data_IF_590262190421
#
_entry.id   IF_590262190421
#
_cell.length_a   1.000
_cell.length_b   1.000
_cell.length_c   1.000
_cell.angle_alpha   90.00
_cell.angle_beta   90.00
_cell.angle_gamma   90.00
#
_symmetry.space_group_name_H-M   'P 1'
#
loop_
_entity.id
_entity.type
_entity.pdbx_description
1 polymer ?
#
# COMPACT_ATOMS: atom_id res chain seq x y z
N UNK A 1 22.19 9.00 -8.78
CA UNK A 1 22.85 10.09 -9.52
C UNK A 1 23.57 11.44 -8.47
N UNK A 2 24.41 12.13 -8.73
CA UNK A 2 25.00 13.39 -7.93
C UNK A 2 23.53 14.58 -8.23
N UNK A 3 23.78 15.57 -7.20
CA UNK A 3 22.72 16.64 -7.37
C UNK A 3 22.49 17.45 -8.72
N UNK A 4 23.72 17.69 -8.99
CA UNK A 4 24.10 18.59 -10.26
C UNK A 4 23.80 17.98 -11.57
N UNK A 5 24.18 16.58 -12.19
CA UNK A 5 23.97 15.71 -12.99
C UNK A 5 22.31 15.69 -12.91
N UNK A 6 21.57 15.27 -11.86
CA UNK A 6 20.36 15.39 -11.52
C UNK A 6 19.47 16.83 -12.25
N UNK A 7 19.44 17.93 -11.70
CA UNK A 7 19.39 19.48 -12.02
C UNK A 7 19.52 19.26 -13.50
N UNK A 8 20.67 18.78 -14.13
CA UNK A 8 21.20 19.29 -15.75
C UNK A 8 20.01 18.15 -16.46
N UNK A 9 19.71 17.23 -15.99
CA UNK A 9 18.70 15.99 -16.64
C UNK A 9 17.40 16.42 -16.19
N UNK A 10 16.87 16.85 -15.12
CA UNK A 10 15.76 17.46 -15.28
C UNK A 10 15.67 18.80 -15.78
N UNK A 11 16.30 19.53 -16.11
CA UNK A 11 16.10 20.98 -16.77
C UNK A 11 16.04 20.61 -18.24
N UNK A 12 16.78 19.72 -18.85
CA UNK A 12 16.85 19.15 -19.93
C UNK A 12 15.57 18.56 -20.69
N UNK A 13 14.97 17.88 -19.52
CA UNK A 13 13.90 16.77 -19.62
C UNK A 13 12.51 18.41 -19.77
N UNK A 14 12.64 19.00 -18.88
CA UNK A 14 11.38 20.17 -19.20
C UNK A 14 11.87 21.47 -20.07
N UNK A 15 13.03 21.05 -20.95
CA UNK A 15 13.46 22.00 -22.33
C UNK A 15 13.05 21.45 -23.62
N UNK A 16 12.23 20.33 -23.39
CA UNK A 16 12.04 19.17 -24.54
C UNK A 16 13.77 18.75 -25.43
N UNK A 17 14.65 18.83 -24.30
CA UNK A 17 15.91 18.57 -24.69
C UNK A 17 16.74 17.42 -24.48
N UNK A 18 16.22 16.80 -23.82
CA UNK A 18 17.32 15.48 -23.08
C UNK A 18 16.89 14.34 -24.44
N UNK A 19 18.10 13.29 -24.21
CA UNK A 19 17.73 12.57 -25.25
C UNK A 19 17.38 10.97 -24.41
N UNK A 20 17.18 9.75 -25.45
CA UNK A 20 16.74 8.71 -24.95
C UNK A 20 17.26 8.06 -23.63
N UNK A 21 19.06 8.31 -24.06
CA UNK A 21 19.95 7.92 -22.46
C UNK A 21 19.69 8.34 -21.52
N UNK A 22 20.10 9.59 -21.74
CA UNK A 22 19.89 10.70 -20.76
C UNK A 22 18.33 10.61 -19.91
N UNK A 23 17.51 10.26 -20.52
CA UNK A 23 16.03 9.72 -20.00
C UNK A 23 16.04 8.94 -19.32
N UNK A 24 16.92 7.81 -19.67
CA UNK A 24 16.98 6.34 -19.26
C UNK A 24 17.30 6.31 -17.57
N UNK A 25 18.67 7.68 -17.77
CA UNK A 25 19.48 7.64 -16.33
C UNK A 25 18.39 8.35 -15.44
N UNK A 26 17.87 9.16 -15.50
CA UNK A 26 16.62 10.21 -14.90
C UNK A 26 15.45 9.35 -14.81
N UNK A 27 14.74 8.55 -15.08
CA UNK A 27 13.68 7.65 -14.69
C UNK A 27 14.54 6.80 -13.71
N UNK A 28 15.71 6.16 -14.00
CA UNK A 28 16.27 5.49 -13.13
C UNK A 28 16.37 6.25 -11.45
N UNK A 29 17.08 7.31 -11.59
CA UNK A 29 17.15 7.71 -10.53
C UNK A 29 15.87 8.31 -9.36
N UNK A 30 15.23 8.57 -10.35
CA UNK A 30 13.60 9.08 -9.69
C UNK A 30 13.00 7.69 -9.28
N UNK A 31 13.29 6.73 -9.99
CA UNK A 31 12.83 5.23 -9.34
C UNK A 31 13.17 4.64 -8.39
N UNK A 32 14.62 5.11 -7.72
CA UNK A 32 15.27 4.58 -6.62
C UNK A 32 15.41 5.86 -5.27
N UNK A 33 14.93 6.77 -5.64
CA UNK A 33 14.23 7.83 -4.38
C UNK A 33 13.75 8.74 -4.53
N UNK A 34 12.51 8.92 -3.47
CA UNK A 34 11.53 9.57 -3.34
C UNK A 34 11.71 10.82 -3.27
N UNK A 35 12.76 11.21 -2.96
CA UNK A 35 13.34 12.98 -2.53
C UNK A 35 13.49 13.26 -3.69
N UNK A 36 14.34 12.37 -5.04
CA UNK A 36 14.16 12.59 -6.48
C UNK A 36 12.53 13.24 -6.63
N UNK A 37 12.18 12.05 -6.75
CA UNK A 37 10.62 12.55 -7.41
C UNK A 37 9.94 13.82 -6.95
N UNK A 38 10.07 14.12 -5.19
CA UNK A 38 9.82 15.28 -4.61
C UNK A 38 10.45 16.10 -5.43
N UNK A 39 11.88 16.89 -5.54
CA UNK A 39 12.76 17.91 -6.32
C UNK A 39 12.43 17.90 -7.61
N UNK A 40 12.31 16.96 -8.33
CA UNK A 40 11.81 16.95 -9.98
C UNK A 40 10.38 17.44 -9.74
N UNK A 41 9.19 17.08 -9.10
CA UNK A 41 8.03 17.99 -9.39
C UNK A 41 8.11 19.51 -8.69
N UNK A 42 8.50 19.75 -7.56
CA UNK A 42 9.25 20.84 -7.25
C UNK A 42 9.80 21.81 -8.60
N UNK A 43 10.51 21.67 -9.35
CA UNK A 43 11.00 21.71 -10.48
C UNK A 43 10.05 22.07 -11.87
N UNK A 44 9.48 21.11 -11.91
CA UNK A 44 8.06 20.73 -13.07
C UNK A 44 7.35 22.45 -12.58
N UNK A 45 7.05 22.39 -11.21
CA UNK A 45 5.93 23.68 -10.76
C UNK A 45 6.35 24.66 -10.64
N UNK A 46 7.53 24.92 -10.80
CA UNK A 46 8.15 26.34 -11.09
C UNK A 46 8.52 26.49 -12.42
N UNK A 47 8.73 25.64 -13.50
CA UNK A 47 8.99 25.45 -14.59
C UNK A 47 7.85 26.57 -14.81
N UNK A 48 6.59 25.03 -14.77
CA UNK A 48 5.47 25.71 -15.16
C UNK A 48 4.77 27.46 -14.53
N UNK A 49 5.18 27.78 -13.75
CA UNK A 49 4.73 28.89 -13.34
C UNK A 49 5.47 30.01 -13.54
N UNK A 50 6.55 29.85 -14.32
CA UNK A 50 7.50 30.55 -14.88
C UNK A 50 6.85 30.74 -16.48
N UNK A 51 6.42 29.92 -17.12
CA UNK A 51 5.69 29.74 -18.37
C UNK A 51 4.53 30.44 -18.55
N UNK A 52 4.22 29.81 -17.29
CA UNK A 52 2.99 30.56 -16.93
C UNK A 52 2.45 32.83 -16.99
N UNK A 53 3.43 32.68 -16.28
CA UNK A 53 3.76 34.35 -15.21
C UNK A 53 5.15 35.17 -15.59
N UNK A 54 5.74 34.13 -16.42
CA UNK A 54 7.20 34.79 -16.73
C UNK A 54 6.76 35.97 -17.47
N UNK A 55 7.05 37.50 -17.19
CA UNK A 55 7.87 38.39 -18.05
C UNK A 55 9.47 38.58 -18.26
N UNK A 56 9.87 38.49 -19.63
CA UNK A 56 11.06 38.38 -19.86
C UNK A 56 11.70 39.41 -19.40
N UNK A 57 12.70 39.44 -18.51
CA UNK A 57 13.68 40.68 -17.91
C UNK A 57 14.68 39.95 -18.71
N UNK A 58 15.65 41.17 -18.97
CA UNK A 58 17.12 40.90 -19.75
C UNK A 58 18.64 40.60 -19.00
N UNK A 59 19.20 40.12 -18.96
CA UNK A 59 20.09 39.41 -18.90
C UNK A 59 21.22 40.73 -17.67
N UNK A 60 21.40 40.37 -16.76
CA UNK A 60 22.15 40.90 -15.70
C UNK A 60 23.44 40.20 -14.90
N UNK A 61 24.37 40.09 -15.26
CA UNK A 61 25.87 39.82 -14.85
C UNK A 61 26.36 38.77 -13.61
N UNK A 62 26.44 37.92 -13.47
CA UNK A 62 26.79 37.18 -12.55
C UNK A 62 27.82 37.97 -11.40
N UNK A 63 28.15 37.62 -10.24
CA UNK A 63 29.56 37.90 -9.21
C UNK A 63 29.28 36.71 -7.79
N UNK A 64 30.12 35.36 -7.70
CA UNK A 64 30.65 34.50 -7.06
C UNK A 64 30.21 34.79 -5.86
N UNK A 65 30.03 33.54 -4.78
CA UNK A 65 30.13 33.75 -3.46
C UNK A 65 31.16 32.04 -3.48
N UNK A 66 32.21 32.64 -2.46
CA UNK A 66 32.75 31.03 -2.45
C UNK A 66 32.39 30.47 -1.19
N UNK A 67 32.19 28.97 -1.00
CA UNK A 67 32.57 28.10 0.16
C UNK A 67 33.68 27.98 0.50
N UNK A 68 34.04 27.93 1.83
CA UNK A 68 35.51 28.40 2.51
C UNK A 68 35.77 26.90 3.74
N UNK A 69 36.63 25.71 3.04
CA UNK A 69 36.91 24.99 3.87
C UNK A 69 38.53 25.10 4.34
N UNK A 70 38.60 24.61 5.34
CA UNK A 70 40.02 24.25 5.87
C UNK A 70 40.03 22.75 5.83
N UNK A 71 41.03 22.34 5.67
CA UNK A 71 41.50 21.08 5.27
C UNK A 71 42.17 20.53 6.42
N UNK A 72 42.57 19.14 6.63
CA UNK A 72 43.53 18.80 7.51
C UNK A 72 44.41 17.72 6.77
N UNK A 73 46.11 17.57 7.24
CA UNK A 73 46.88 17.03 6.48
C UNK A 73 48.11 15.68 6.83
N UNK A 74 48.26 14.54 6.32
CA UNK A 74 49.24 14.14 6.41
C UNK A 74 49.43 13.21 7.52
N UNK A 75 50.28 12.10 7.55
CA UNK A 75 51.41 11.22 7.02
C UNK A 75 51.04 10.19 7.82
N UNK A 76 52.38 8.95 6.94
CA UNK A 76 52.44 8.30 6.10
C UNK A 76 53.28 6.90 6.17
N UNK A 77 53.72 5.94 5.48
CA UNK A 77 54.39 4.63 4.71
C UNK A 77 54.31 3.57 6.27
N UNK A 78 54.03 2.40 5.81
CA UNK A 78 54.64 1.52 4.80
C UNK A 78 55.90 0.77 4.58
N UNK A 79 56.66 -0.39 4.77
CA UNK A 79 56.40 -1.79 4.28
C UNK A 79 57.38 -2.44 4.63
N UNK A 80 57.26 -4.25 4.53
CA UNK A 80 58.20 -5.08 3.77
C UNK A 80 59.17 -5.64 5.24
N UNK A 81 59.89 -6.90 5.19
CA UNK A 81 58.95 -8.26 4.72
C UNK A 81 60.31 -9.07 5.13
N UNK A 82 59.99 -10.40 5.41
CA UNK A 82 60.76 -11.44 5.27
C UNK A 82 62.55 -11.85 5.63
N UNK A 83 63.21 -12.21 6.74
CA UNK A 83 63.64 -13.85 5.95
C UNK A 83 64.06 -14.46 6.97
N UNK A 84 64.06 -15.86 6.84
CA UNK A 84 65.07 -16.70 7.88
C UNK A 84 66.27 -17.37 7.45
N UNK A 85 67.02 -17.78 8.56
CA UNK A 85 67.11 -19.51 8.02
C UNK A 85 67.49 -20.52 9.64
N UNK A 86 67.75 -21.48 9.44
CA UNK A 86 67.93 -22.60 9.55
C UNK A 86 68.87 -22.23 11.08
N UNK A 87 68.56 -23.59 12.38
CA UNK A 87 69.08 -25.19 12.21
C UNK A 87 68.52 -25.83 13.53
N UNK A 88 67.91 -26.62 13.11
CA UNK A 88 67.95 -27.92 14.25
C UNK A 88 68.98 -28.31 15.49
N UNK A 89 68.45 -27.97 16.73
CA UNK A 89 68.57 -29.53 17.80
C UNK A 89 67.71 -29.81 19.11
N UNK A 90 67.38 -30.86 19.09
CA UNK A 90 66.94 -31.52 20.33
C UNK A 90 67.66 -32.33 20.99
N UNK A 91 67.50 -33.45 22.57
CA UNK A 91 66.69 -33.22 23.03
C UNK A 91 66.73 -32.58 24.80
N UNK A 92 65.96 -32.57 25.13
CA UNK A 92 65.59 -32.47 26.97
C UNK A 92 64.41 -32.69 27.29
N UNK A 93 64.33 -33.55 28.62
CA UNK A 93 62.80 -34.48 28.65
C UNK A 93 62.02 -34.25 30.18
N UNK A 94 60.80 -34.43 29.87
CA UNK A 94 60.26 -35.10 31.18
C UNK A 94 59.72 -34.25 32.27
N UNK A 95 58.18 -34.71 32.24
CA UNK A 95 57.37 -34.37 33.65
C UNK A 95 56.50 -33.35 33.77
N UNK A 96 55.81 -32.50 32.81
CA UNK A 96 54.77 -31.54 33.02
C UNK A 96 53.61 -31.83 32.13
N UNK A 97 53.55 -32.72 31.71
CA UNK A 97 52.39 -32.39 30.10
C UNK A 97 51.07 -33.38 31.35
N UNK A 98 50.94 -33.75 31.95
CA UNK A 98 50.09 -34.66 32.37
C UNK A 98 48.53 -34.00 33.35
N UNK A 99 49.07 -33.02 33.60
CA UNK A 99 48.04 -32.16 34.72
C UNK A 99 47.56 -31.22 34.03
N UNK A 100 47.77 -31.31 32.86
CA UNK A 100 46.82 -29.92 32.45
C UNK A 100 45.92 -30.13 30.81
N UNK A 101 46.05 -31.41 30.57
CA UNK A 101 45.69 -32.43 30.30
C UNK A 101 43.42 -32.60 30.66
N UNK A 102 43.41 -33.27 32.03
CA UNK A 102 42.56 -33.11 32.94
C UNK A 102 41.86 -31.91 33.20
N UNK A 103 42.36 -30.69 33.27
CA UNK A 103 41.69 -29.69 33.78
C UNK A 103 41.33 -29.46 32.30
N UNK A 104 41.70 -29.18 31.20
CA UNK A 104 40.99 -28.27 29.90
C UNK A 104 40.08 -29.61 29.67
N UNK A 105 39.64 -30.53 29.79
CA UNK A 105 38.74 -31.35 29.70
C UNK A 105 37.50 -31.44 30.90
N UNK A 106 37.86 -30.84 31.72
CA UNK A 106 36.98 -30.85 32.94
C UNK A 106 36.09 -29.55 32.58
N UNK A 107 37.26 -28.11 32.30
CA UNK A 107 36.69 -26.88 31.68
C UNK A 107 35.45 -27.05 30.51
N UNK A 108 36.25 -28.15 29.56
CA UNK A 108 34.75 -28.37 28.37
C UNK A 108 33.76 -28.92 28.70
N UNK A 109 34.16 -29.38 29.91
CA UNK A 109 32.89 -30.35 30.17
C UNK A 109 31.72 -29.41 30.76
N UNK A 110 32.50 -28.63 31.71
CA UNK A 110 31.50 -27.15 31.89
C UNK A 110 30.91 -26.87 31.06
N UNK A 111 31.71 -26.02 30.27
CA UNK A 111 31.24 -25.41 28.75
C UNK A 111 30.37 -26.05 28.34
N UNK A 112 30.04 -27.08 28.22
CA UNK A 112 29.36 -27.89 27.10
C UNK A 112 27.74 -27.87 28.23
N UNK A 113 28.23 -28.55 29.54
CA UNK A 113 26.71 -28.27 30.47
C UNK A 113 26.37 -27.14 30.32
N UNK A 114 27.11 -26.02 30.54
CA UNK A 114 26.81 -24.43 30.49
C UNK A 114 26.17 -24.43 29.37
N UNK A 115 26.45 -24.51 28.36
CA UNK A 115 25.77 -24.48 26.82
C UNK A 115 24.89 -25.06 26.60
N UNK A 116 24.32 -25.80 27.37
CA UNK A 116 22.95 -26.36 27.10
C UNK A 116 22.05 -26.19 28.15
N UNK A 117 22.25 -25.83 29.18
CA UNK A 117 21.10 -25.13 29.89
C UNK A 117 20.93 -23.56 29.32
N UNK A 118 22.00 -22.83 28.38
CA UNK A 118 21.56 -21.90 27.81
C UNK A 118 20.90 -21.87 26.48
N UNK A 119 21.10 -23.07 26.55
CA UNK A 119 19.95 -23.19 25.06
C UNK A 119 18.40 -24.07 25.58
N UNK A 120 17.85 -24.29 26.83
CA UNK A 120 16.64 -23.89 27.38
C UNK A 120 15.86 -23.13 26.31
N UNK A 121 15.47 -23.38 25.54
CA UNK A 121 13.98 -22.64 24.70
C UNK A 121 12.85 -22.52 26.46
N UNK A 122 13.13 -21.36 26.45
CA UNK A 122 11.56 -21.13 27.35
C UNK A 122 10.36 -21.15 26.98
N UNK A 123 10.55 -22.98 27.56
CA UNK A 123 9.28 -23.72 27.37
C UNK A 123 7.98 -22.95 27.54
N UNK A 124 7.73 -22.38 25.99
CA UNK A 124 6.48 -21.79 25.73
C UNK A 124 5.08 -22.10 26.61
N UNK A 125 4.93 -21.64 27.61
CA UNK A 125 3.30 -21.96 28.23
C UNK A 125 2.30 -21.63 26.82
N UNK A 126 1.31 -22.87 26.56
CA UNK A 126 0.35 -23.12 25.94
C UNK A 126 -0.71 -21.41 25.86
N UNK A 127 0.13 -20.71 24.86
CA UNK A 127 -0.06 -18.78 24.57
C UNK A 127 -1.62 -20.02 23.71
N UNK A 128 -2.51 -19.13 24.34
CA UNK A 128 -4.11 -19.57 23.88
C UNK A 128 -3.49 -18.64 22.35
N UNK A 129 -4.28 -19.66 20.93
CA UNK A 129 -3.36 -18.96 19.75
C UNK A 129 -3.86 -17.81 19.65
N UNK A 130 -3.29 -17.02 18.46
CA UNK A 130 -3.83 -15.89 18.31
C UNK A 130 -4.90 -15.48 17.67
N UNK A 131 -5.68 -14.81 17.86
CA UNK A 131 -7.38 -14.43 17.27
C UNK A 131 -7.29 -13.74 16.12
N UNK A 132 -6.13 -12.40 16.11
CA UNK A 132 -5.99 -11.97 15.01
C UNK A 132 -4.79 -11.34 14.86
N UNK A 133 -3.78 -11.19 13.80
CA UNK A 133 -2.32 -11.42 13.57
C UNK A 133 -2.14 -9.62 12.72
N UNK A 134 -1.04 -9.04 13.40
CA UNK A 134 -0.65 -7.51 12.57
C UNK A 134 -0.14 -7.68 11.46
N UNK A 135 -0.90 -7.87 10.11
CA UNK A 135 -0.63 -7.68 9.03
C UNK A 135 0.28 -7.19 8.76
N UNK A 136 -0.64 -5.60 9.01
CA UNK A 136 0.63 -4.51 7.97
C UNK A 136 0.04 -2.94 8.97
N UNK A 137 1.45 -1.71 8.83
CA UNK A 137 1.26 -0.91 9.80
C UNK A 137 1.62 0.48 8.71
N UNK A 138 0.80 1.65 9.04
CA UNK A 138 1.45 2.97 8.23
C UNK A 138 1.19 3.75 9.94
N UNK A 139 2.92 4.11 9.78
CA UNK A 139 2.79 5.34 10.72
C UNK A 139 2.35 5.34 12.57
N UNK A 140 2.35 4.06 12.41
CA UNK A 140 1.19 3.41 13.36
C UNK A 140 1.99 3.33 15.02
N UNK A 141 1.55 4.18 15.83
CA UNK A 141 2.10 4.37 17.50
C UNK A 141 1.05 3.59 18.21
N UNK A 142 1.33 2.49 19.16
CA UNK A 142 0.52 1.89 20.20
C UNK A 142 0.55 2.34 21.69
N UNK A 143 -0.11 2.68 22.13
CA UNK A 143 -0.43 2.65 23.52
C UNK A 143 0.29 2.00 24.39
N UNK A 144 1.15 1.76 24.70
CA UNK A 144 2.49 0.92 25.42
C UNK A 144 2.94 0.38 24.75
N UNK A 145 3.88 -0.91 24.57
CA UNK A 145 4.59 -1.19 23.87
C UNK A 145 4.09 -1.35 22.32
N UNK A 146 5.93 -1.53 21.31
CA UNK A 146 5.23 -1.35 20.35
C UNK A 146 5.42 -2.78 19.48
N UNK A 147 4.75 -2.90 18.30
CA UNK A 147 3.97 -4.36 17.76
C UNK A 147 4.64 -4.58 16.44
N UNK A 148 5.42 -5.71 16.37
CA UNK A 148 6.21 -5.97 15.28
C UNK A 148 4.92 -6.85 14.06
N UNK A 149 4.89 -6.36 12.76
CA UNK A 149 4.60 -7.23 11.27
C UNK A 149 4.43 -8.75 12.25
N UNK A 150 3.66 -9.56 12.32
CA UNK A 150 3.14 -10.79 12.75
C UNK A 150 3.16 -10.88 13.79
N UNK A 151 3.33 -10.12 14.79
CA UNK A 151 2.59 -9.99 16.11
C UNK A 151 1.17 -10.61 16.24
N UNK A 152 0.99 -11.35 17.11
CA UNK A 152 -0.34 -12.21 17.41
C UNK A 152 -1.24 -11.87 18.66
N UNK A 153 -2.42 -10.84 18.16
CA UNK A 153 -3.65 -10.92 19.32
C UNK A 153 -4.17 -11.96 19.86
N UNK A 154 -4.28 -11.82 21.28
CA UNK A 154 -5.36 -12.69 21.86
C UNK A 154 -6.87 -11.86 22.00
N UNK A 155 -8.02 -11.80 23.04
CA UNK A 155 -8.77 -11.15 23.30
C UNK A 155 -7.97 -9.83 23.97
N UNK A 156 -8.23 -8.60 24.42
CA UNK A 156 -8.44 -7.54 25.32
C UNK A 156 -8.27 -6.04 23.94
N UNK A 157 -7.84 -5.31 25.03
CA UNK A 157 -7.84 -3.81 24.33
C UNK A 157 -6.72 -4.07 23.59
N UNK A 158 -6.89 -2.74 22.64
CA UNK A 158 -5.92 -1.88 21.58
C UNK A 158 -6.05 -0.89 21.39
N UNK A 159 -4.69 0.22 22.01
CA UNK A 159 -5.28 1.84 21.57
C UNK A 159 -3.91 2.13 20.95
N UNK A 160 -4.95 2.47 19.67
CA UNK A 160 -4.00 2.74 18.37
C UNK A 160 -3.58 4.33 18.21
N UNK A 161 -2.70 5.03 18.60
CA UNK A 161 -2.83 6.58 19.14
C UNK A 161 -2.93 7.38 17.83
N UNK A 162 -1.91 6.42 16.73
CA UNK A 162 -1.92 7.27 15.75
C UNK A 162 -1.52 6.67 14.50
N UNK A 163 -1.81 6.62 12.90
CA UNK A 163 -1.78 5.62 11.95
C UNK A 163 -2.64 4.54 11.94
N UNK A 164 -2.11 3.81 10.90
CA UNK A 164 -2.98 2.83 10.27
C UNK A 164 -2.52 0.93 10.43
N UNK A 165 -3.25 0.66 10.96
CA UNK A 165 -3.27 -0.83 11.57
C UNK A 165 -4.14 -1.82 10.98
N UNK A 166 -3.64 -2.67 10.66
CA UNK A 166 -4.63 -4.23 9.71
C UNK A 166 -4.27 -4.70 10.30
N UNK A 167 -4.93 -5.94 10.52
CA UNK A 167 -5.60 -7.08 11.69
C UNK A 167 -6.46 -7.92 10.52
N UNK A 168 -5.55 -9.36 10.25
CA UNK A 168 -5.88 -10.09 9.71
C UNK A 168 -6.17 -11.28 10.52
N UNK A 169 -7.76 -11.51 11.07
CA UNK A 169 -8.53 -12.68 11.89
C UNK A 169 -8.43 -13.95 11.41
N UNK A 170 -8.00 -15.00 12.25
CA UNK A 170 -8.43 -16.58 11.99
C UNK A 170 -9.12 -17.01 10.84
N UNK A 171 -10.61 -16.22 11.06
CA UNK A 171 -11.73 -16.31 10.09
C UNK A 171 -11.53 -15.92 8.91
N UNK A 172 -10.63 -15.32 8.79
CA UNK A 172 -10.67 -14.52 7.30
C UNK A 172 -10.86 -13.07 7.03
N UNK A 173 -11.34 -12.86 8.40
CA UNK A 173 -12.04 -10.89 8.32
C UNK A 173 -10.75 -10.60 8.51
N UNK A 174 -10.61 -9.12 7.75
CA UNK A 174 -9.51 -8.46 7.04
C UNK A 174 -10.53 -6.99 8.02
N UNK A 175 -9.45 -6.30 8.72
CA UNK A 175 -9.57 -4.91 9.92
C UNK A 175 -8.70 -3.96 9.98
N UNK A 176 -8.88 -2.99 9.52
CA UNK A 176 -7.74 -2.37 9.32
C UNK A 176 -8.34 -0.84 10.64
N UNK A 177 -7.82 -0.38 11.11
CA UNK A 177 -7.79 0.43 12.24
C UNK A 177 -6.85 1.79 11.78
N UNK A 178 -7.85 2.95 11.75
CA UNK A 178 -7.02 4.18 11.83
C UNK A 178 -7.06 5.02 13.14
N UNK A 179 -5.99 5.33 13.84
CA UNK A 179 -5.78 5.99 15.24
C UNK A 179 -6.02 7.67 14.86
N UNK A 180 -6.82 8.35 15.77
CA UNK A 180 -6.66 7.57 17.18
C UNK A 180 -7.89 6.79 17.34
N UNK A 181 -7.54 5.56 18.11
CA UNK A 181 -8.85 4.66 17.95
C UNK A 181 -8.21 3.48 19.24
N UNK A 182 -9.63 3.33 20.09
CA UNK A 182 -9.92 2.42 21.44
C UNK A 182 -10.66 1.20 21.18
N UNK A 183 -9.90 0.28 20.58
CA UNK A 183 -10.41 -1.27 20.11
C UNK A 183 -10.19 -2.26 20.33
N UNK A 184 -11.68 -2.99 20.76
CA UNK A 184 -11.15 -4.54 21.77
C UNK A 184 -11.31 -5.81 21.06
N UNK A 185 -10.78 -6.59 20.88
CA UNK A 185 -10.94 -8.20 20.45
C UNK A 185 -11.86 -8.96 21.34
N UNK A 186 -12.77 -9.53 21.26
CA UNK A 186 -13.92 -10.40 22.17
C UNK A 186 -13.77 -12.16 21.47
N UNK A 187 -13.64 -12.05 20.26
CA UNK A 187 -13.75 -13.24 19.76
C UNK A 187 -13.17 -13.16 18.12
N UNK A 188 -12.95 -14.00 17.72
CA UNK A 188 -12.54 -14.28 16.03
C UNK A 188 -13.41 -13.23 15.14
N UNK A 189 -14.71 -13.53 15.88
CA UNK A 189 -16.42 -13.12 15.00
C UNK A 189 -17.14 -11.83 15.91
N UNK A 190 -16.32 -11.08 16.86
CA UNK A 190 -16.66 -10.07 17.60
C UNK A 190 -15.81 -8.90 18.18
N UNK A 191 -16.02 -8.54 17.97
CA UNK A 191 -14.99 -7.06 18.40
C UNK A 191 -15.92 -5.81 18.77
N UNK A 192 -15.12 -4.94 20.06
CA UNK A 192 -15.68 -3.08 20.16
C UNK A 192 -15.11 -2.20 19.55
N UNK A 193 -15.69 -1.44 19.08
CA UNK A 193 -14.86 -0.39 18.92
C UNK A 193 -15.45 1.01 19.50
N UNK A 194 -14.69 1.74 20.52
CA UNK A 194 -15.47 2.66 21.50
C UNK A 194 -14.66 4.27 20.98
N UNK A 195 -14.20 4.12 20.12
CA UNK A 195 -13.41 5.42 19.72
C UNK A 195 -12.48 5.10 17.80
N UNK A 196 -12.45 6.06 16.94
CA UNK A 196 -11.69 5.89 16.23
C UNK A 196 -12.77 5.09 14.97
N UNK A 197 -11.65 5.25 13.73
CA UNK A 197 -12.04 4.89 12.82
C UNK A 197 -11.75 3.02 11.99
N UNK A 198 -12.25 2.27 12.21
CA UNK A 198 -12.56 1.30 11.32
C UNK A 198 -12.79 0.86 9.87
N UNK A 199 -11.63 0.05 9.26
CA UNK A 199 -12.91 -0.57 7.70
C UNK A 199 -12.34 -1.90 7.82
N UNK A 200 -13.45 -2.71 7.50
CA UNK A 200 -13.50 -4.32 7.02
C UNK A 200 -13.75 -4.80 6.01
N UNK A 201 -13.28 -5.55 5.63
CA UNK A 201 -13.65 -6.85 4.37
C UNK A 201 -13.92 -8.22 4.88
N UNK A 202 -15.22 -8.73 4.90
CA UNK A 202 -15.23 -10.12 5.63
C UNK A 202 -15.62 -11.06 4.61
N UNK A 203 -15.51 -12.12 4.20
CA UNK A 203 -15.65 -13.47 3.77
C UNK A 203 -16.43 -14.34 4.23
N UNK A 204 -17.10 -15.36 2.98
CA UNK A 204 -18.71 -16.14 3.51
C UNK A 204 -17.60 -16.81 4.77
N UNK A 205 -16.45 -17.08 4.81
CA UNK A 205 -16.32 -17.82 6.23
C UNK A 205 -15.75 -17.15 7.44
N UNK A 206 -16.50 -15.97 7.45
CA UNK A 206 -16.45 -15.03 8.42
C UNK A 206 -17.60 -14.34 8.96
N UNK A 207 -19.02 -14.48 7.89
CA UNK A 207 -20.14 -13.59 8.06
C UNK A 207 -20.75 -14.11 9.32
N UNK A 208 -21.58 -12.94 10.19
CA UNK A 208 -21.59 -12.65 11.07
C UNK A 208 -20.80 -11.99 12.54
N UNK A 209 -19.84 -10.92 11.49
CA UNK A 209 -18.65 -11.12 12.03
C UNK A 209 -18.93 -9.31 12.77
N UNK A 210 -18.97 -9.49 13.99
CA UNK A 210 -19.93 -8.26 14.86
C UNK A 210 -18.82 -7.32 15.62
N UNK A 211 -19.26 -6.02 15.35
CA UNK A 211 -18.36 -4.44 15.82
C UNK A 211 -19.59 -4.08 16.34
N UNK A 212 -19.35 -4.33 17.68
CA UNK A 212 -20.00 -2.94 18.82
C UNK A 212 -19.61 -1.67 18.91
N UNK A 213 -20.67 -0.97 18.98
CA UNK A 213 -19.91 0.24 19.09
C UNK A 213 -20.76 0.88 20.27
N UNK A 214 -20.44 2.01 20.81
CA UNK A 214 -21.56 2.81 22.33
C UNK A 214 -22.98 3.21 21.78
N UNK A 215 -23.11 3.12 20.15
CA UNK A 215 -24.71 3.51 19.50
C UNK A 215 -25.36 1.95 19.01
N UNK A 216 -25.17 1.58 18.47
CA UNK A 216 -25.51 0.19 18.05
C UNK A 216 -24.40 -0.69 17.40
N UNK A 217 -24.53 -2.15 17.53
CA UNK A 217 -24.53 -3.40 17.34
C UNK A 217 -24.53 -3.42 15.64
N UNK A 218 -23.28 -3.69 15.13
CA UNK A 218 -22.87 -3.83 13.30
C UNK A 218 -22.60 -5.61 13.07
N UNK A 219 -23.74 -6.01 12.60
CA UNK A 219 -23.42 -7.44 11.84
C UNK A 219 -23.41 -7.18 10.02
N UNK A 220 -22.05 -7.95 10.34
CA UNK A 220 -21.49 -8.38 8.65
C UNK A 220 -22.35 -9.75 8.36
N UNK A 221 -23.02 -9.28 6.96
CA UNK A 221 -23.72 -10.12 6.34
C UNK A 221 -22.57 -11.12 4.84
N UNK A 222 -21.34 -10.62 4.97
CA UNK A 222 -20.11 -11.00 3.67
C UNK A 222 -20.12 -9.70 3.33
N UNK A 223 -19.50 -8.76 3.39
CA UNK A 223 -19.55 -7.80 3.19
C UNK A 223 -18.15 -6.57 3.41
N UNK A 224 -18.07 -5.29 2.91
CA UNK A 224 -16.78 -4.88 3.41
C UNK A 224 -17.42 -2.90 3.66
N UNK A 225 -17.32 -2.66 4.74
CA UNK A 225 -17.95 -1.47 5.16
C UNK A 225 -17.23 -1.21 6.10
N UNK A 226 -17.25 0.45 6.18
CA UNK A 226 -16.65 1.24 7.54
C UNK A 226 -17.70 1.67 8.65
N UNK A 227 -16.69 1.72 9.73
CA UNK A 227 -17.59 2.29 10.69
C UNK A 227 -16.84 3.52 11.43
N UNK A 228 -16.83 4.76 11.94
CA UNK A 228 -16.52 5.95 12.29
C UNK A 228 -16.81 5.74 13.85
N UNK A 229 -16.60 6.13 14.41
CA UNK A 229 -16.79 6.64 16.30
C UNK A 229 -16.22 7.70 17.12
N UNK A 230 -17.37 8.45 16.84
CA UNK A 230 -17.33 10.08 17.53
C UNK A 230 -16.33 9.80 19.07
N UNK A 231 -15.14 10.78 19.11
CA UNK A 231 -15.75 11.04 20.97
C UNK A 231 -16.97 11.40 22.11
N UNK A 232 -17.80 11.14 21.12
CA UNK A 232 -19.26 11.51 22.05
C UNK A 232 -19.54 10.16 21.68
N UNK A 233 -19.60 9.09 21.58
CA UNK A 233 -20.13 7.83 20.49
C UNK A 233 -20.97 7.75 19.64
N UNK A 234 -21.19 9.03 18.64
CA UNK A 234 -21.57 8.87 17.37
C UNK A 234 -21.45 8.04 16.59
N UNK A 235 -22.25 7.54 15.91
CA UNK A 235 -21.54 6.21 14.72
C UNK A 235 -22.29 5.98 13.80
N UNK A 236 -21.37 6.25 12.96
CA UNK A 236 -20.90 6.11 11.49
C UNK A 236 -20.85 5.04 10.81
N UNK A 237 -21.77 4.78 9.99
CA UNK A 237 -21.73 3.08 9.37
C UNK A 237 -21.93 3.33 7.58
N UNK A 238 -20.71 2.83 7.09
CA UNK A 238 -21.21 3.06 5.18
C UNK A 238 -20.61 1.68 4.87
N UNK A 239 -21.62 1.21 3.96
CA UNK A 239 -21.35 0.31 3.08
C UNK A 239 -20.84 -0.23 1.65
N UNK A 240 -19.67 -0.24 1.94
CA UNK A 240 -19.02 -0.34 0.51
C UNK A 240 -19.34 -1.29 -0.86
N UNK A 241 -19.46 -2.54 -0.62
CA UNK A 241 -19.46 -4.16 -1.13
C UNK A 241 -20.32 -4.87 -0.09
N UNK A 242 -21.69 -5.01 -0.90
CA UNK A 242 -22.41 -6.24 0.04
C UNK A 242 -23.54 -5.39 1.01
N UNK A 243 -23.79 -5.89 2.33
CA UNK A 243 -24.68 -5.70 3.27
C UNK A 243 -24.69 -5.83 4.63
N UNK A 244 -24.74 -4.60 5.69
CA UNK A 244 -24.75 -5.33 6.98
C UNK A 244 -26.54 -5.09 7.69
N UNK A 245 -26.46 -5.78 9.06
CA UNK A 245 -27.59 -5.84 9.74
C UNK A 245 -26.94 -4.55 11.01
N UNK A 246 -27.64 -3.52 11.25
CA UNK A 246 -27.65 -2.54 12.61
C UNK A 246 -28.94 -2.52 13.62
N UNK A 247 -28.17 -2.90 14.41
CA UNK A 247 -29.17 -2.74 15.58
C UNK A 247 -28.97 -2.02 17.17
N UNK A 248 -29.56 -0.89 17.45
CA UNK A 248 -29.19 -0.80 18.78
C UNK A 248 -29.15 -1.51 20.30
N UNK A 249 -27.97 -1.20 20.46
CA UNK A 249 -27.20 -2.24 22.01
C UNK A 249 -27.99 -2.28 23.32
N UNK A 250 -29.12 -1.50 23.01
CA UNK A 250 -29.95 -1.88 24.53
C UNK A 250 -31.80 -1.76 24.22
N UNK A 251 -32.47 -2.12 23.01
CA UNK A 251 -33.41 -2.96 22.59
C UNK A 251 -33.81 -3.96 21.22
N UNK A 252 -34.40 -4.90 22.07
CA UNK A 252 -34.92 -5.47 20.47
C UNK A 252 -35.99 -5.08 19.64
N UNK A 253 -35.11 -4.73 19.00
CA UNK A 253 -35.36 -4.17 17.83
C UNK A 253 -35.18 -4.85 16.73
N UNK A 254 -35.78 -4.54 15.80
CA UNK A 254 -35.47 -5.51 14.83
C UNK A 254 -34.64 -4.76 13.79
N UNK A 255 -33.22 -5.56 13.49
CA UNK A 255 -32.37 -5.13 12.83
C UNK A 255 -32.79 -4.58 11.36
N UNK A 256 -32.20 -3.23 11.47
CA UNK A 256 -32.22 -2.62 10.19
C UNK A 256 -31.02 -2.94 9.04
N UNK A 257 -31.51 -3.35 7.63
CA UNK A 257 -30.74 -3.60 7.30
C UNK A 257 -30.35 -2.86 5.83
N UNK A 258 -28.60 -2.10 5.91
CA UNK A 258 -28.28 -1.80 4.99
C UNK A 258 -27.30 -1.94 3.99
N UNK A 259 -27.59 -1.63 2.67
CA UNK A 259 -26.96 -1.88 2.00
C UNK A 259 -25.82 -1.56 1.17
N UNK A 260 -24.96 -1.75 0.52
CA UNK A 260 -23.97 -1.18 -0.90
C UNK A 260 -24.51 0.55 -0.85
N UNK A 261 -23.77 0.99 -1.55
CA UNK A 261 -23.70 2.39 -1.47
C UNK A 261 -24.84 3.67 -0.72
N UNK A 262 -25.11 2.78 0.63
CA UNK A 262 -25.44 3.41 1.92
C UNK A 262 -24.64 3.67 2.85
N UNK A 263 -25.62 4.70 3.84
CA UNK A 263 -24.72 5.03 5.13
C UNK A 263 -26.26 5.26 6.11
N UNK A 264 -25.50 4.92 7.80
CA UNK A 264 -26.27 5.24 8.67
C UNK A 264 -25.60 5.91 9.92
N UNK A 265 -26.56 6.61 10.58
CA UNK A 265 -25.81 7.30 11.70
C UNK A 265 -26.83 6.77 13.24
N UNK A 266 -26.09 6.59 14.31
CA UNK A 266 -26.51 6.85 15.72
C UNK A 266 -26.00 7.51 16.59
N UNK A 267 -26.28 7.79 17.67
CA UNK A 267 -26.04 8.18 18.59
C UNK A 267 -26.29 7.41 20.01
N UNK A 268 -25.73 7.57 20.69
CA UNK A 268 -25.97 6.52 22.49
C UNK A 268 -27.14 7.33 22.67
N UNK A 269 -28.36 6.24 22.94
CA UNK A 269 -29.25 6.44 23.87
C UNK A 269 -30.29 7.51 22.58
N UNK A 270 -30.44 7.16 21.04
CA UNK A 270 -30.97 7.35 20.16
C UNK A 270 -32.14 6.87 20.30
N UNK A 271 -33.42 6.95 19.91
CA UNK A 271 -34.56 6.09 19.08
C UNK A 271 -34.71 5.54 18.20
N UNK A 272 -33.91 6.19 17.04
CA UNK A 272 -33.84 5.45 15.51
C UNK A 272 -32.60 5.39 15.05
N UNK A 273 -32.16 5.12 14.83
CA UNK A 273 -30.83 5.25 13.74
C UNK A 273 -31.70 5.73 12.46
N UNK A 274 -30.35 6.97 11.70
CA UNK A 274 -30.95 7.89 10.99
C UNK A 274 -30.24 6.98 9.66
N UNK A 275 -30.85 7.09 8.51
CA UNK A 275 -30.08 6.97 6.96
C UNK A 275 -29.54 8.13 6.56
N UNK A 276 -27.96 8.54 6.57
CA UNK A 276 -27.48 9.13 5.74
C UNK A 276 -26.59 9.25 4.40
N UNK A 277 -26.36 11.00 3.59
CA UNK A 277 -25.55 10.52 2.71
C UNK A 277 -24.17 9.78 2.44
N UNK A 278 -24.70 8.74 1.62
CA UNK A 278 -23.02 7.68 1.25
C UNK A 278 -21.80 8.72 1.26
N UNK A 279 -20.93 8.92 2.00
CA UNK A 279 -19.31 9.27 2.15
C UNK A 279 -18.15 8.40 2.35
N UNK A 280 -17.78 8.39 1.90
CA UNK A 280 -15.85 7.47 2.00
C UNK A 280 -14.72 8.41 2.33
N UNK A 281 -15.08 9.69 2.42
CA UNK A 281 -14.18 10.70 3.05
C UNK A 281 -13.48 10.19 4.35
N UNK A 282 -14.05 9.88 5.26
CA UNK A 282 -14.16 9.19 6.68
C UNK A 282 -13.11 7.71 6.69
N UNK A 283 -12.45 7.52 5.56
CA UNK A 283 -12.29 6.32 5.54
C UNK A 283 -11.40 6.11 4.36
N UNK A 284 -11.15 7.43 3.99
CA UNK A 284 -10.16 7.31 2.45
C UNK A 284 -8.21 6.89 2.93
N UNK A 285 -8.10 6.76 4.11
CA UNK A 285 -6.72 6.52 4.69
C UNK A 285 -6.89 4.78 5.07
N UNK A 286 -8.02 4.48 5.51
CA UNK A 286 -8.15 2.78 5.95
C UNK A 286 -8.19 1.71 4.66
N UNK A 287 -9.64 2.43 3.87
CA UNK A 287 -10.46 1.70 3.30
C UNK A 287 -9.42 1.25 2.04
N UNK A 288 -8.18 1.83 1.33
CA UNK A 288 -7.24 1.08 0.68
C UNK A 288 -6.77 0.15 1.09
N UNK A 289 -6.08 -0.21 2.36
CA UNK A 289 -5.65 -0.87 2.96
C UNK A 289 -6.52 -1.95 3.37
N UNK A 290 -7.36 -2.02 3.29
CA UNK A 290 -8.67 -3.10 3.59
C UNK A 290 -8.95 -3.66 2.17
N UNK A 291 -8.81 -2.53 1.05
CA UNK A 291 -9.05 -3.45 0.09
C UNK A 291 -8.11 -4.28 -0.84
N UNK A 292 -7.19 -4.19 -0.53
CA UNK A 292 -5.80 -4.44 -0.28
C UNK A 292 -4.45 -3.23 -1.03
N UNK A 293 -4.92 -2.13 -1.42
CA UNK A 293 -3.84 -1.63 -1.64
C UNK A 293 -3.32 -1.11 -0.50
N UNK A 294 -1.74 -1.33 0.08
CA UNK A 294 -1.27 -1.10 0.75
C UNK A 294 -0.10 0.23 1.00
N UNK A 295 -0.28 0.66 -0.49
CA UNK A 295 0.01 1.93 -0.48
C UNK A 295 -0.04 2.78 -1.92
N UNK A 296 -0.32 3.89 -2.03
CA UNK A 296 -0.21 4.73 -3.12
C UNK A 296 0.68 5.90 -3.41
N UNK A 297 1.77 5.86 -3.67
CA UNK A 297 2.65 7.06 -3.70
C UNK A 297 2.49 7.82 -5.36
N UNK A 298 3.09 8.93 -5.35
CA UNK A 298 3.08 9.63 -6.33
C UNK A 298 1.91 9.97 -6.67
N UNK A 299 1.39 10.48 -7.76
CA UNK A 299 0.02 11.21 -8.38
C UNK A 299 -0.93 9.94 -8.28
N UNK A 300 -1.16 9.00 -7.38
CA UNK A 300 -2.74 7.81 -7.68
C UNK A 300 -3.28 8.82 -6.47
N UNK A 301 -5.07 8.50 -7.22
CA UNK A 301 -5.59 8.78 -6.18
C UNK A 301 -6.64 7.55 -6.08
N UNK A 302 -7.01 7.06 -4.91
CA UNK A 302 -7.80 6.06 -4.39
C UNK A 302 -9.07 6.52 -4.47
N UNK A 303 -10.36 5.88 -5.26
CA UNK A 303 -11.74 6.84 -5.11
C UNK A 303 -12.59 5.48 -4.65
N UNK A 304 -13.22 5.26 -3.95
CA UNK A 304 -14.95 4.44 -3.85
C UNK A 304 -15.65 4.30 -4.87
N UNK A 305 -15.88 3.35 -5.41
CA UNK A 305 -17.31 3.52 -5.61
C UNK A 305 -18.60 3.49 -4.41
N UNK A 306 -19.42 4.52 -4.93
CA UNK A 306 -20.64 4.97 -4.78
C UNK A 306 -21.47 4.77 -5.04
N UNK A 307 -23.27 5.30 -4.73
CA UNK A 307 -24.39 5.09 -5.46
C UNK A 307 -24.28 5.31 -7.16
N UNK A 308 -24.90 5.32 -7.84
CA UNK A 308 -24.51 5.88 -9.37
C UNK A 308 -23.27 5.99 -10.02
N UNK A 309 -22.25 4.87 -9.45
CA UNK A 309 -21.07 5.24 -10.16
C UNK A 309 -20.92 5.12 -11.17
N UNK A 310 -20.22 5.79 -11.92
CA UNK A 310 -20.30 5.81 -13.34
C UNK A 310 -18.22 6.18 -13.93
N UNK A 311 -17.60 5.09 -13.99
CA UNK A 311 -16.38 5.06 -14.42
C UNK A 311 -15.70 6.67 -14.82
N UNK A 312 -16.36 6.30 -16.19
CA UNK A 312 -16.00 7.62 -16.85
C UNK A 312 -16.48 8.72 -16.62
N UNK A 313 -17.36 9.37 -15.50
CA UNK A 313 -17.71 10.55 -15.28
C UNK A 313 -16.56 12.11 -14.42
N UNK A 314 -15.58 10.61 -13.78
CA UNK A 314 -14.72 11.01 -13.07
C UNK A 314 -13.21 11.64 -13.88
N UNK A 315 -13.56 12.90 -14.23
CA UNK A 315 -12.28 13.41 -14.85
C UNK A 315 -11.46 14.19 -13.49
N UNK A 316 -10.00 13.83 -14.13
CA UNK A 316 -9.21 14.62 -13.02
C UNK A 316 -7.32 14.42 -14.07
N UNK A 317 -7.25 15.74 -14.12
CA UNK A 317 -6.01 16.01 -14.67
C UNK A 317 -4.71 16.23 -14.41
N UNK A 318 -4.81 15.35 -12.78
CA UNK A 318 -3.55 15.85 -12.05
C UNK A 318 -3.45 13.96 -11.67
N UNK A 319 -4.26 13.03 -11.16
CA UNK A 319 -4.33 12.14 -10.86
C UNK A 319 -4.80 10.69 -11.27
N UNK A 320 -3.85 9.78 -11.23
CA UNK A 320 -4.60 8.38 -11.93
C UNK A 320 -5.57 7.92 -10.66
N UNK A 321 -7.12 7.90 -11.00
CA UNK A 321 -7.75 7.30 -10.26
C UNK A 321 -7.52 5.75 -10.18
N UNK A 322 -7.89 5.08 -9.09
CA UNK A 322 -7.96 3.84 -8.59
C UNK A 322 -9.23 3.65 -8.02
N UNK A 323 -9.95 2.72 -8.94
CA UNK A 323 -11.66 2.44 -8.38
C UNK A 323 -11.05 1.31 -8.07
N UNK A 324 -11.51 0.29 -6.50
CA UNK A 324 -11.79 -1.13 -6.27
C UNK A 324 -12.95 -1.43 -7.28
N UNK A 325 -12.92 -3.05 -7.32
CA UNK A 325 -14.18 -2.95 -8.87
C UNK A 325 -15.05 -4.26 -7.71
N UNK A 326 -14.39 -5.42 -7.87
CA UNK A 326 -14.86 -6.67 -6.86
C UNK A 326 -14.01 -7.04 -6.11
N UNK A 327 -14.17 -7.43 -5.04
CA UNK A 327 -13.49 -8.41 -4.75
C UNK A 327 -13.84 -10.18 -4.36
N UNK A 328 -12.68 -10.97 -4.28
CA UNK A 328 -13.16 -12.27 -4.41
C UNK A 328 -13.75 -12.71 -4.95
N UNK A 329 -13.46 -12.40 -6.24
CA UNK A 329 -14.51 -13.11 -7.73
C UNK A 329 -13.52 -14.34 -8.10
N UNK A 330 -14.14 -15.55 -8.24
CA UNK A 330 -13.92 -16.80 -8.45
C UNK A 330 -13.83 -16.89 -9.96
N UNK A 331 -12.90 -17.03 -10.91
CA UNK A 331 -12.79 -17.07 -12.27
C UNK A 331 -13.04 -18.66 -12.36
N UNK A 332 -14.15 -18.79 -13.09
CA UNK A 332 -14.89 -19.34 -13.71
C UNK A 332 -14.35 -20.51 -15.28
N UNK A 333 -14.14 -19.50 -15.80
CA UNK A 333 -13.10 -19.46 -17.02
C UNK A 333 -12.05 -18.84 -17.01
N UNK A 334 -11.07 -19.36 -17.96
CA UNK A 334 -9.41 -18.62 -18.39
C UNK A 334 -10.12 -17.32 -18.14
N UNK A 335 -9.45 -16.18 -17.62
CA UNK A 335 -9.08 -15.11 -18.03
C UNK A 335 -7.90 -14.17 -18.92
N UNK A 336 -8.66 -13.96 -20.04
CA UNK A 336 -7.54 -13.62 -21.30
C UNK A 336 -7.07 -12.03 -20.62
N UNK A 337 -5.91 -11.91 -20.24
CA UNK A 337 -5.36 -10.47 -19.90
C UNK A 337 -4.31 -9.94 -20.96
N UNK A 338 -3.55 -8.81 -20.58
CA UNK A 338 -2.77 -8.11 -21.99
C UNK A 338 -1.20 -8.79 -21.13
N UNK A 339 -1.32 -8.75 -20.06
CA UNK A 339 0.27 -8.95 -19.10
C UNK A 339 0.07 -9.58 -18.09
N UNK A 340 1.12 -10.64 -17.74
CA UNK A 340 0.88 -11.72 -16.28
C UNK A 340 2.55 -11.85 -15.94
N UNK A 341 3.28 -11.41 -16.43
CA UNK A 341 4.67 -11.57 -15.86
C UNK A 341 5.14 -10.23 -15.81
N UNK A 342 6.26 -10.23 -14.34
CA UNK A 342 7.16 -8.78 -14.03
C UNK A 342 7.38 -8.38 -14.62
N UNK A 343 7.11 -6.87 -15.11
CA UNK A 343 8.54 -5.95 -15.51
C UNK A 343 8.14 -4.91 -16.40
N UNK A 344 8.90 -4.24 -17.10
CA UNK A 344 8.87 -2.61 -17.28
C UNK A 344 8.35 -2.52 -18.57
N UNK A 345 7.11 -2.37 -18.88
CA UNK A 345 6.15 -2.33 -20.51
C UNK A 345 6.31 -0.78 -20.62
N UNK A 346 6.36 -0.12 -21.95
CA UNK A 346 6.07 0.84 -22.33
C UNK A 346 4.85 0.93 -23.30
N UNK A 347 4.66 -0.05 -23.98
CA UNK A 347 2.99 -0.37 -24.50
C UNK A 347 2.55 -1.95 -24.16
N UNK A 348 1.29 -2.36 -23.82
CA UNK A 348 0.56 -2.88 -23.51
C UNK A 348 -0.09 -3.72 -25.27
N UNK A 349 1.07 -5.00 -25.33
CA UNK A 349 0.59 -5.44 -26.96
C UNK A 349 -0.45 -6.10 -26.61
N UNK A 350 -1.95 -5.55 -27.34
CA UNK A 350 -3.09 -6.18 -27.55
C UNK A 350 -2.92 -7.47 -28.31
N UNK A 351 -1.92 -8.00 -28.89
CA UNK A 351 -1.31 -9.60 -29.26
C UNK A 351 -1.10 -10.24 -28.37
N UNK A 352 -0.74 -9.87 -27.39
CA UNK A 352 0.28 -11.03 -26.60
C UNK A 352 -0.94 -11.27 -25.18
N UNK A 353 -1.84 -11.79 -25.96
CA UNK A 353 -3.03 -12.25 -24.77
C UNK A 353 -2.45 -13.85 -23.94
N UNK A 354 -2.08 -13.52 -22.72
CA UNK A 354 -1.84 -14.37 -21.40
C UNK A 354 -3.29 -14.90 -21.12
N UNK A 355 -3.43 -16.07 -20.01
CA UNK A 355 -4.50 -16.46 -19.49
C UNK A 355 -4.27 -16.26 -18.32
N UNK A 356 -4.79 -15.57 -17.40
CA UNK A 356 -4.59 -16.05 -16.18
C UNK A 356 -5.81 -17.25 -15.72
N UNK A 357 -5.31 -18.86 -15.44
CA UNK A 357 -6.09 -19.81 -15.66
C UNK A 357 -7.52 -19.68 -14.75
N UNK A 358 -8.43 -20.44 -15.12
CA UNK A 358 -9.55 -20.80 -13.58
C UNK A 358 -9.25 -21.46 -12.77
N UNK A 359 -10.31 -20.91 -11.88
CA UNK A 359 -10.30 -21.22 -10.13
C UNK A 359 -9.48 -20.59 -9.41
N UNK A 360 -8.97 -19.48 -10.18
CA UNK A 360 -8.30 -18.31 -8.74
C UNK A 360 -9.37 -17.50 -8.66
N UNK A 361 -9.14 -17.14 -7.26
CA UNK A 361 -9.97 -16.14 -6.68
C UNK A 361 -9.16 -15.04 -6.81
N UNK A 362 -9.77 -13.85 -7.02
CA UNK A 362 -8.94 -12.29 -7.46
C UNK A 362 -8.93 -11.22 -6.94
N UNK A 363 -8.82 -9.86 -7.25
CA UNK A 363 -9.49 -8.95 -6.82
C UNK A 363 -9.46 -7.65 -8.16
N UNK A 364 -9.94 -7.08 -8.52
CA UNK A 364 -10.40 -6.20 -9.33
C UNK A 364 -10.39 -4.99 -9.14
N UNK A 365 -9.66 -3.71 -9.93
CA UNK A 365 -9.37 -2.59 -9.67
C UNK A 365 -9.50 -2.07 -11.29
N UNK A 366 -10.54 -1.10 -11.12
CA UNK A 366 -9.46 -0.11 -12.20
C UNK A 366 -8.56 1.12 -12.08
N UNK A 367 -8.23 0.92 -13.34
CA UNK A 367 -7.03 2.33 -13.22
C UNK A 367 -7.28 3.31 -14.06
N UNK A 368 -7.68 4.49 -13.88
CA UNK A 368 -8.12 5.76 -15.01
C UNK A 368 -7.53 6.73 -15.05
N UNK A 369 -6.71 7.67 -16.04
CA UNK A 369 -6.62 8.75 -16.22
C UNK A 369 -7.40 9.45 -17.25
N UNK A 370 -8.17 10.57 -16.76
CA UNK A 370 -9.46 10.91 -17.75
C UNK A 370 -9.18 12.72 -17.60
N UNK A 371 -8.28 13.39 -17.94
CA UNK A 371 -8.03 14.66 -18.25
C UNK A 371 -8.45 15.20 -18.41
N UNK A 372 -8.90 16.50 -18.11
CA UNK A 372 -10.01 17.93 -18.48
C UNK A 372 -9.47 18.57 -19.96
N UNK A 373 -10.45 18.21 -21.12
CA UNK A 373 -9.96 18.86 -21.93
C UNK A 373 -9.70 17.91 -23.72
N UNK A 374 -9.70 18.65 -24.91
CA UNK A 374 -9.13 17.52 -25.93
C UNK A 374 -7.85 18.22 -25.95
N UNK A 375 -7.06 17.21 -26.34
CA UNK A 375 -5.71 17.41 -26.75
C UNK A 375 -5.35 16.55 -27.70
N UNK A 376 -4.14 17.06 -28.63
CA UNK A 376 -3.27 16.79 -29.53
C UNK A 376 -2.45 15.63 -29.27
N UNK A 377 -1.89 14.86 -30.69
CA UNK A 377 -1.33 13.35 -30.85
C UNK A 377 -0.18 13.90 -30.29
N UNK A 378 0.69 15.16 -30.08
CA UNK A 378 2.18 15.36 -29.67
C UNK A 378 1.62 15.84 -28.19
N UNK A 379 0.80 16.29 -27.43
CA UNK A 379 0.78 16.05 -26.05
C UNK A 379 0.33 15.37 -25.60
N UNK A 380 -0.44 14.03 -26.30
CA UNK A 380 -0.83 12.98 -25.69
C UNK A 380 0.08 11.77 -25.74
N UNK A 381 1.03 11.92 -25.90
CA UNK A 381 2.32 10.60 -26.02
C UNK A 381 3.57 10.86 -24.76
N UNK A 382 3.34 11.71 -24.25
CA UNK A 382 4.15 11.90 -23.16
C UNK A 382 3.83 11.55 -21.75
N UNK A 383 4.33 10.85 -20.67
CA UNK A 383 3.88 10.52 -19.57
C UNK A 383 3.59 11.86 -18.68
N UNK A 384 2.39 11.85 -18.34
CA UNK A 384 1.71 13.33 -17.66
C UNK A 384 1.64 13.09 -16.22
N UNK A 385 1.06 11.86 -15.57
CA UNK A 385 0.84 11.62 -14.44
C UNK A 385 1.89 10.12 -14.11
N UNK A 386 2.26 10.41 -12.72
CA UNK A 386 3.68 9.59 -12.48
C UNK A 386 3.18 8.64 -10.95
N UNK A 387 2.50 7.45 -10.42
CA UNK A 387 2.92 6.64 -9.50
C UNK A 387 2.82 5.37 -9.47
N UNK A 388 2.56 5.28 -8.20
CA UNK A 388 2.82 3.34 -8.31
C UNK A 388 2.06 3.12 -7.13
N UNK A 389 1.44 2.21 -6.94
CA UNK A 389 0.75 1.48 -6.45
C UNK A 389 1.56 -0.16 -5.57
N UNK A 390 1.25 -0.14 -4.47
CA UNK A 390 1.28 -1.58 -3.46
C UNK A 390 0.64 -2.38 -3.28
N UNK A 391 -0.39 -3.43 -3.81
CA UNK A 391 -0.59 -4.51 -3.53
C UNK A 391 -0.34 -5.46 -2.01
N UNK A 392 -1.58 -5.71 -1.65
CA UNK A 392 -1.39 -7.08 -0.54
C UNK A 392 -1.27 -8.31 -1.10
N UNK A 393 -1.59 -8.22 -2.00
CA UNK A 393 -1.36 -9.36 -2.89
C UNK A 393 -0.48 -9.59 -4.43
N UNK A 394 0.14 -10.54 -5.12
CA UNK A 394 0.83 -10.58 -6.34
C UNK A 394 -0.07 -10.02 -7.22
N UNK A 395 0.24 -9.27 -8.64
CA UNK A 395 -0.70 -8.89 -9.51
C UNK A 395 -0.31 -10.23 -10.34
N UNK A 396 -1.69 -10.63 -10.81
CA UNK A 396 -1.79 -11.71 -11.42
C UNK A 396 -1.94 -11.54 -12.99
N UNK A 397 -2.07 -10.52 -13.09
CA UNK A 397 -2.10 -9.68 -14.20
C UNK A 397 -2.83 -8.38 -14.80
N UNK A 398 -2.25 -7.54 -15.98
CA UNK A 398 -2.95 -6.45 -16.08
C UNK A 398 -3.29 -6.48 -17.59
N UNK A 399 -5.23 -5.65 -17.52
CA UNK A 399 -5.74 -5.31 -18.95
C UNK A 399 -5.48 -3.51 -19.21
N UNK A 400 -5.12 -3.79 -20.61
CA UNK A 400 -4.68 -2.74 -21.18
C UNK A 400 -5.23 -2.02 -22.08
N UNK A 401 -6.34 -2.91 -22.82
CA UNK A 401 -6.57 -2.74 -24.18
C UNK A 401 -8.21 -2.84 -24.37
N UNK A 402 -8.68 -1.90 -24.79
CA UNK A 402 -10.28 -1.00 -24.44
C UNK A 402 -11.24 -2.74 -24.71
N UNK A 403 -11.00 -3.35 -25.57
CA UNK A 403 -11.93 -4.48 -26.57
C UNK A 403 -11.38 -5.75 -25.19
N UNK A 404 -10.61 -5.82 -24.10
CA UNK A 404 -10.68 -6.78 -22.93
C UNK A 404 -11.31 -6.10 -21.58
N UNK A 405 -11.20 -4.60 -21.82
CA UNK A 405 -12.11 -3.70 -20.36
C UNK A 405 -13.65 -4.02 -20.44
N UNK A 406 -14.21 -3.31 -21.94
CA UNK A 406 -15.48 -3.90 -21.74
C UNK A 406 -15.86 -5.47 -21.63
N UNK A 407 -14.69 -6.17 -22.12
CA UNK A 407 -15.22 -8.15 -22.05
C UNK A 407 -15.13 -8.14 -20.37
N UNK A 408 -14.56 -7.23 -19.66
CA UNK A 408 -14.51 -7.53 -18.02
C UNK A 408 -15.45 -6.75 -17.15
N UNK A 409 -16.12 -5.67 -18.00
CA UNK A 409 -16.97 -4.80 -16.82
C UNK A 409 -17.84 -5.69 -16.33
N UNK A 410 -18.73 -6.54 -17.19
CA UNK A 410 -19.83 -7.73 -15.99
C UNK A 410 -19.45 -8.80 -15.42
N UNK A 411 -18.01 -9.21 -15.50
CA UNK A 411 -17.62 -10.37 -14.85
C UNK A 411 -16.66 -9.52 -13.62
N UNK A 412 -16.06 -8.75 -13.61
CA UNK A 412 -14.49 -8.23 -12.48
C UNK A 412 -15.46 -6.22 -12.83
N UNK A 413 -16.13 -6.23 -13.31
CA UNK A 413 -16.42 -4.55 -12.84
C UNK A 413 -17.14 -4.55 -11.47
N UNK A 414 -17.54 -2.66 -10.78
CA UNK A 414 -18.19 -2.73 -9.77
C UNK A 414 -19.93 -3.27 -10.00
N UNK A 415 -20.64 -3.77 -8.98
CA UNK A 415 -22.02 -4.14 -8.90
C UNK A 415 -22.90 -2.91 -9.67
N UNK A 416 -22.67 -2.32 -8.78
CA UNK A 416 -23.31 -0.90 -9.01
C UNK A 416 -22.60 0.26 -9.84
N UNK A 417 -22.31 -0.18 -10.74
CA UNK A 417 -20.92 0.45 -11.75
C UNK A 417 -22.35 0.73 -13.19
N UNK A 418 -22.34 1.75 -13.36
CA UNK A 418 -23.15 1.86 -15.17
C UNK A 418 -21.37 2.34 -15.70
N UNK A 419 -21.21 1.60 -16.54
CA UNK A 419 -19.98 0.89 -17.44
C UNK A 419 -19.55 2.00 -17.99
N UNK A 420 -21.20 1.53 -19.53
CA UNK A 420 -21.78 2.30 -20.57
C UNK A 420 -20.04 2.25 -21.71
N UNK A 421 -20.45 3.13 -22.80
CA UNK A 421 -19.89 3.28 -23.74
C UNK A 421 -18.58 3.94 -23.65
N UNK A 422 -17.85 4.86 -22.80
CA UNK A 422 -17.24 5.56 -22.11
C UNK A 422 -15.81 4.96 -22.46
N UNK A 423 -14.83 5.46 -22.72
CA UNK A 423 -13.74 5.21 -22.58
C UNK A 423 -13.01 5.39 -21.36
N UNK A 424 -12.38 4.47 -21.14
CA UNK A 424 -11.45 3.88 -19.46
C UNK A 424 -9.96 3.51 -19.80
N UNK A 425 -9.36 3.57 -18.79
CA UNK A 425 -7.69 3.12 -18.71
C UNK A 425 -6.69 4.61 -18.47
N UNK A 426 -5.55 4.71 -18.92
CA UNK A 426 -4.96 5.52 -18.74
C UNK A 426 -4.43 6.67 -19.83
N UNK A 427 -5.54 5.96 -20.87
CA UNK A 427 -4.90 7.01 -22.21
C UNK A 427 -5.61 8.04 -22.59
N UNK A 428 -5.68 9.53 -22.57
CA UNK A 428 -6.24 10.54 -22.49
C UNK A 428 -7.16 10.10 -24.09
N UNK A 429 -8.60 10.68 -23.82
CA UNK A 429 -9.22 10.74 -25.54
C UNK A 429 -8.78 11.78 -25.99
N UNK A 430 -8.76 11.47 -27.64
CA UNK A 430 -8.06 12.23 -28.54
C UNK A 430 -9.63 12.10 -29.70
N UNK A 431 -9.21 13.35 -30.09
CA UNK A 431 -10.45 13.66 -31.07
C UNK A 431 -10.75 12.88 -32.70
N UNK A 432 -9.74 12.37 -33.11
CA UNK A 432 -9.65 10.98 -34.14
C UNK A 432 -10.55 9.83 -33.86
N UNK A 433 -10.33 9.83 -32.75
CA UNK A 433 -10.30 8.20 -31.83
C UNK A 433 -11.26 7.11 -31.96
N UNK A 434 -11.63 6.39 -32.96
CA UNK A 434 -12.60 5.48 -33.14
C UNK A 434 -12.74 4.29 -31.95
N UNK A 435 -13.28 3.85 -31.55
CA UNK A 435 -13.31 2.62 -30.53
C UNK A 435 -12.42 1.56 -30.71
N UNK A 436 -11.91 1.22 -32.01
CA UNK A 436 -10.80 0.54 -32.11
C UNK A 436 -9.57 1.44 -33.08
N UNK A 437 -9.27 1.99 -32.67
CA UNK A 437 -7.95 3.13 -33.47
C UNK A 437 -6.23 2.11 -33.75
N UNK A 438 -6.88 1.08 -32.66
CA UNK A 438 -5.84 0.19 -32.45
C UNK A 438 -4.20 -0.08 -32.02
N UNK A 439 -4.58 1.34 -30.83
CA UNK A 439 -3.08 1.78 -29.99
C UNK A 439 -3.68 1.94 -28.79
N UNK A 440 -3.22 1.56 -27.82
CA UNK A 440 -3.29 1.73 -26.40
C UNK A 440 -2.05 1.99 -26.18
N UNK A 441 -1.54 2.78 -25.29
CA UNK A 441 -0.01 3.17 -24.57
C UNK A 441 -0.87 3.31 -23.64
N UNK A 442 -0.09 2.21 -22.65
CA UNK A 442 0.10 2.31 -20.63
C UNK A 442 1.32 2.78 -19.93
#
# INVERSE_FOLDING_TARGET
MNDEEFLRLATLYLEDAIDDRDLDLLNRDLANSPDRVRQFNDLRLLTGLISEHGCAVASGNATEFTLNRPGESSSVDACVDASRPSTASRPGSSRRATAITLAVLAAAALLLLAFDVFHTEPQRDPVAPAIATLAYTSHARWGGEERALGYGFGKGKLNLEVGLARLDFRNGATVTLQGPAEFEILSTDRTILNSGILTAAIPESAVGFEVVTPAMDVVDLGTAFGVSVGADGETDVCVFEGEVEVSRSVSEDVPQLVREGNAVRSRPKADTIDSVDYSTERYEDAWPVTSGVLQATGLMKFVSPGPDFVPGRYEDSEHILVFPERSRVLLTSDLAVNVTEPGQYMRVRRKDKQPIAAGQVIRSYLLQLNPIGEFTREEADGARVIGQLTFDRPILGLIGGTSLLTKTDEPLGHPLGDYGDTRRGIEPTRSDDLPDSGRDNV
#
